data_IF_997958535039
#
_entry.id   IF_997958535039
#
_cell.length_a   1.000
_cell.length_b   1.000
_cell.length_c   1.000
_cell.angle_alpha   90.00
_cell.angle_beta   90.00
_cell.angle_gamma   90.00
#
_symmetry.space_group_name_H-M   'P 1'
#
loop_
_entity.id
_entity.type
_entity.pdbx_description
1 polymer ?
#
# COMPACT_ATOMS: atom_id res chain seq x y z
N UNK A 1 50.58 -57.83 0.24
CA UNK A 1 51.07 -56.85 -0.34
C UNK A 1 50.29 -55.81 -0.31
N UNK A 2 49.60 -54.80 0.68
CA UNK A 2 48.64 -54.25 0.24
C UNK A 2 48.77 -52.82 -0.56
N UNK A 3 48.24 -52.44 -1.22
CA UNK A 3 48.83 -51.12 -1.60
C UNK A 3 48.50 -49.79 -0.60
N UNK A 4 49.33 -48.41 -0.73
CA UNK A 4 48.76 -48.05 0.15
C UNK A 4 48.02 -47.11 -0.29
N UNK A 5 46.76 -46.61 0.95
CA UNK A 5 46.18 -45.59 0.46
C UNK A 5 46.06 -44.05 0.09
N UNK A 6 45.59 -43.18 -0.44
CA UNK A 6 45.91 -42.10 -1.09
C UNK A 6 45.65 -40.71 0.55
N UNK A 7 46.35 -40.10 0.43
CA UNK A 7 46.49 -38.52 1.40
C UNK A 7 45.30 -37.92 1.53
N UNK A 8 44.09 -37.66 2.12
CA UNK A 8 43.04 -36.88 2.44
C UNK A 8 43.03 -35.56 2.66
N UNK A 9 42.98 -34.55 1.66
CA UNK A 9 43.25 -32.98 1.72
C UNK A 9 41.64 -32.34 2.04
N UNK A 10 41.87 -32.03 3.58
CA UNK A 10 40.79 -31.29 4.14
C UNK A 10 40.58 -30.08 2.97
N UNK A 11 39.88 -29.96 2.15
CA UNK A 11 39.50 -28.64 1.82
C UNK A 11 38.02 -27.98 2.39
N UNK A 12 38.95 -26.66 3.49
CA UNK A 12 37.98 -26.57 4.22
C UNK A 12 37.20 -24.98 3.23
N UNK A 13 36.23 -24.56 3.60
CA UNK A 13 35.10 -23.70 2.75
C UNK A 13 36.30 -22.78 2.56
N UNK A 14 35.17 -22.43 1.33
CA UNK A 14 35.67 -20.89 1.19
C UNK A 14 34.22 -20.73 0.51
N UNK A 15 33.39 -20.28 1.07
CA UNK A 15 31.85 -19.28 0.72
C UNK A 15 31.98 -18.33 -0.08
N UNK A 16 32.43 -18.12 -1.67
CA UNK A 16 31.55 -17.07 -2.28
C UNK A 16 30.26 -17.37 -2.61
N UNK A 17 29.76 -16.19 -2.20
CA UNK A 17 28.57 -15.32 -2.96
C UNK A 17 28.68 -15.62 -4.09
N UNK A 18 27.83 -16.44 -5.12
CA UNK A 18 27.31 -15.81 -5.94
C UNK A 18 26.02 -15.51 -5.84
N UNK A 19 25.12 -14.30 -6.33
CA UNK A 19 24.04 -13.74 -5.89
C UNK A 19 22.98 -14.50 -7.85
N UNK A 20 22.49 -15.43 -7.43
CA UNK A 20 21.61 -15.80 -8.25
C UNK A 20 20.10 -14.97 -8.03
N UNK A 21 20.17 -14.57 -9.48
CA UNK A 21 18.70 -13.68 -9.32
C UNK A 21 17.50 -14.76 -9.21
N UNK A 22 17.18 -15.34 -8.44
CA UNK A 22 15.84 -15.45 -7.79
C UNK A 22 14.55 -14.74 -8.15
N UNK A 23 13.58 -14.67 -9.13
CA UNK A 23 12.71 -14.48 -9.12
C UNK A 23 11.88 -15.30 -8.06
N UNK A 24 11.40 -14.09 -7.37
CA UNK A 24 10.79 -14.62 -5.86
C UNK A 24 9.23 -14.71 -6.21
N UNK A 25 9.11 -15.67 -6.91
CA UNK A 25 7.16 -15.85 -6.78
C UNK A 25 7.02 -16.52 -5.41
N UNK A 26 6.54 -15.73 -4.64
CA UNK A 26 5.84 -15.26 -3.11
C UNK A 26 5.35 -16.58 -2.57
N UNK A 27 5.54 -17.63 -2.07
CA UNK A 27 4.67 -18.80 -0.87
C UNK A 27 4.77 -18.61 -0.05
N UNK A 28 4.55 -17.94 0.88
CA UNK A 28 4.00 -17.49 2.19
C UNK A 28 2.88 -18.94 2.49
N UNK A 29 3.04 -20.03 2.98
CA UNK A 29 2.53 -20.72 3.87
C UNK A 29 1.94 -20.53 4.91
N UNK A 30 0.27 -19.76 4.79
CA UNK A 30 -0.47 -19.83 6.61
C UNK A 30 -1.56 -19.78 5.94
N UNK A 31 -3.15 -19.80 6.00
CA UNK A 31 -3.78 -19.93 6.13
C UNK A 31 -5.14 -20.11 5.38
N UNK A 32 -6.25 -21.34 6.00
CA UNK A 32 -7.27 -22.44 5.68
C UNK A 32 -7.89 -21.51 4.03
N UNK A 33 -8.02 -22.16 3.13
CA UNK A 33 -9.35 -21.41 2.28
C UNK A 33 -9.09 -22.89 1.55
N UNK A 34 -10.63 -23.91 1.82
CA UNK A 34 -11.49 -24.27 1.04
C UNK A 34 -11.00 -24.17 -0.25
N UNK A 35 -10.79 -25.31 -0.79
CA UNK A 35 -11.79 -25.77 -1.87
C UNK A 35 -11.98 -25.57 -3.11
N UNK A 36 -11.74 -25.38 -4.24
CA UNK A 36 -12.33 -25.40 -5.53
C UNK A 36 -11.56 -25.41 -6.67
N UNK A 37 -10.64 -25.97 -7.20
CA UNK A 37 -9.85 -26.00 -8.44
C UNK A 37 -10.45 -26.75 -9.80
N UNK A 38 -11.30 -26.18 -10.36
CA UNK A 38 -11.49 -27.02 -11.35
C UNK A 38 -10.45 -27.53 -12.48
N UNK A 39 -9.35 -28.34 -12.25
CA UNK A 39 -8.67 -29.08 -13.54
C UNK A 39 -9.60 -29.65 -14.30
N UNK A 40 -9.12 -29.77 -15.29
CA UNK A 40 -9.49 -31.09 -16.32
C UNK A 40 -9.98 -32.30 -15.58
N UNK A 41 -11.18 -33.15 -15.84
CA UNK A 41 -11.83 -34.19 -15.52
C UNK A 41 -10.51 -35.38 -15.46
N UNK A 42 -9.87 -35.70 -14.53
CA UNK A 42 -9.23 -36.85 -14.30
C UNK A 42 -9.93 -38.39 -15.09
N UNK A 43 -9.62 -38.35 -16.18
CA UNK A 43 -10.37 -39.42 -16.80
C UNK A 43 -9.76 -40.45 -15.72
N UNK A 44 -10.61 -41.57 -15.63
CA UNK A 44 -10.37 -42.95 -14.18
C UNK A 44 -9.54 -42.81 -13.37
N UNK A 45 -9.60 -42.16 -12.22
CA UNK A 45 -8.53 -41.87 -11.04
C UNK A 45 -9.68 -42.81 -10.25
N UNK A 46 -10.40 -43.88 -10.09
CA UNK A 46 -10.71 -44.65 -9.45
C UNK A 46 -9.85 -45.16 -8.39
N UNK A 47 -9.51 -45.44 -6.95
CA UNK A 47 -9.09 -45.83 -6.42
C UNK A 47 -8.90 -47.21 -6.19
N UNK A 48 -8.14 -48.75 -6.18
CA UNK A 48 -8.86 -49.98 -6.04
C UNK A 48 -8.33 -50.52 -4.88
N UNK A 49 -9.55 -50.77 -4.40
CA UNK A 49 -9.63 -51.32 -2.85
C UNK A 49 -9.48 -53.02 -2.83
N UNK A 50 -8.00 -53.10 -2.49
CA UNK A 50 -7.79 -54.64 -1.52
C UNK A 50 -8.00 -54.65 -0.29
N UNK A 51 -8.27 -55.94 0.34
CA UNK A 51 -9.10 -55.90 1.34
C UNK A 51 -8.11 -55.60 3.10
N UNK A 52 -6.84 -54.92 2.09
CA UNK A 52 -6.20 -54.10 3.57
C UNK A 52 -5.60 -52.68 3.37
N UNK A 53 -5.83 -52.59 1.74
CA UNK A 53 -5.23 -51.12 1.34
C UNK A 53 -5.82 -50.82 0.31
N UNK A 54 -5.52 -49.29 -0.28
CA UNK A 54 -6.28 -48.75 -1.36
C UNK A 54 -5.22 -48.27 -2.39
N UNK A 55 -4.83 -48.48 -3.39
CA UNK A 55 -4.29 -48.72 -4.65
C UNK A 55 -4.67 -47.07 -5.04
N UNK A 56 -4.09 -46.50 -5.30
CA UNK A 56 -4.52 -45.00 -6.00
C UNK A 56 -3.40 -44.84 -7.63
N UNK A 57 -3.99 -45.25 -8.17
CA UNK A 57 -2.81 -45.57 -9.50
C UNK A 57 -1.81 -43.92 -9.79
N UNK A 58 -0.73 -43.68 -9.91
CA UNK A 58 -0.68 -42.43 -10.53
C UNK A 58 -1.18 -41.17 -11.26
N UNK A 59 -0.78 -40.35 -11.34
CA UNK A 59 -1.15 -39.45 -11.98
C UNK A 59 -0.55 -39.15 -13.24
N UNK A 60 -0.86 -39.61 -14.19
CA UNK A 60 -0.34 -39.52 -15.75
C UNK A 60 -0.04 -38.21 -16.39
N UNK A 61 -0.58 -37.09 -16.15
CA UNK A 61 -0.87 -35.52 -16.42
C UNK A 61 0.23 -35.23 -15.41
N UNK A 62 0.04 -34.75 -14.23
CA UNK A 62 1.23 -34.37 -13.42
C UNK A 62 2.69 -35.01 -13.75
N UNK A 63 2.58 -36.71 -14.11
CA UNK A 63 4.00 -37.26 -14.25
C UNK A 63 4.55 -36.96 -15.09
N UNK A 64 3.73 -36.47 -16.52
CA UNK A 64 4.14 -36.08 -17.64
C UNK A 64 4.28 -34.46 -17.44
N UNK A 65 3.87 -33.94 -16.94
CA UNK A 65 4.73 -32.46 -16.43
C UNK A 65 6.03 -32.46 -15.65
N UNK A 66 5.73 -33.12 -14.57
CA UNK A 66 6.83 -33.34 -13.94
C UNK A 66 8.12 -33.86 -14.94
N UNK A 67 8.16 -34.88 -15.59
CA UNK A 67 8.81 -35.09 -16.67
C UNK A 67 9.49 -34.24 -17.89
N UNK A 68 8.55 -33.47 -18.31
CA UNK A 68 8.33 -32.19 -18.75
C UNK A 68 9.45 -31.04 -18.64
N UNK A 69 9.05 -30.72 -17.33
CA UNK A 69 10.08 -29.97 -16.10
C UNK A 69 11.29 -30.29 -16.08
N UNK A 70 11.39 -31.67 -15.38
CA UNK A 70 12.93 -32.81 -15.68
C UNK A 70 13.44 -32.22 -16.81
N UNK A 71 12.77 -32.61 -18.08
CA UNK A 71 14.02 -32.58 -19.44
C UNK A 71 14.02 -31.25 -19.57
N UNK A 72 13.46 -30.17 -19.53
CA UNK A 72 13.79 -28.47 -19.81
C UNK A 72 14.99 -28.56 -18.68
N UNK A 73 14.96 -28.57 -17.83
CA UNK A 73 15.96 -28.46 -16.61
C UNK A 73 17.33 -29.37 -16.92
N UNK A 74 17.27 -30.72 -17.25
CA UNK A 74 18.15 -31.31 -17.80
C UNK A 74 18.84 -30.54 -19.11
N UNK A 75 18.44 -30.19 -20.22
CA UNK A 75 18.36 -29.19 -21.28
C UNK A 75 19.36 -27.69 -21.10
N UNK A 76 19.21 -27.31 -20.15
CA UNK A 76 19.22 -25.62 -19.69
C UNK A 76 20.40 -26.16 -18.73
N UNK A 77 20.75 -27.24 -17.85
CA UNK A 77 22.07 -27.54 -17.28
C UNK A 77 23.05 -27.92 -18.35
N UNK A 78 22.76 -29.20 -19.48
CA UNK A 78 23.65 -29.46 -20.37
C UNK A 78 24.36 -28.29 -21.34
N UNK A 79 23.48 -27.54 -21.53
CA UNK A 79 23.72 -25.74 -22.58
C UNK A 79 24.13 -25.85 -21.43
N UNK A 80 24.66 -25.07 -19.92
CA UNK A 80 25.36 -23.87 -19.57
C UNK A 80 26.62 -25.04 -19.43
N UNK A 81 26.64 -26.23 -18.82
CA UNK A 81 27.42 -26.89 -18.78
C UNK A 81 28.78 -27.16 -20.39
N UNK A 82 28.01 -26.87 -21.59
CA UNK A 82 28.39 -26.87 -22.40
C UNK A 82 29.14 -25.21 -22.64
N UNK A 83 28.36 -24.17 -22.69
CA UNK A 83 28.96 -22.97 -22.79
C UNK A 83 29.91 -23.03 -21.33
N UNK A 84 30.62 -23.26 -20.83
CA UNK A 84 31.28 -23.56 -19.52
C UNK A 84 32.01 -24.29 -20.08
N UNK A 85 32.25 -25.23 -21.04
CA UNK A 85 33.08 -26.27 -21.87
C UNK A 85 33.95 -25.45 -22.08
N UNK A 86 35.46 -25.21 -21.26
CA UNK A 86 36.64 -25.13 -21.88
C UNK A 86 37.09 -26.24 -22.48
N UNK A 87 37.00 -25.53 -24.22
CA UNK A 87 37.65 -26.62 -25.19
C UNK A 87 38.91 -27.15 -24.47
N UNK A 88 39.39 -28.00 -24.88
CA UNK A 88 41.13 -28.29 -24.51
C UNK A 88 41.66 -27.66 -25.31
N UNK A 89 42.28 -26.91 -24.34
CA UNK A 89 43.43 -25.86 -24.50
C UNK A 89 45.38 -26.57 -24.42
N UNK A 90 45.73 -27.38 -25.59
CA UNK A 90 47.07 -27.54 -26.33
C UNK A 90 47.67 -26.55 -26.57
N UNK A 91 47.91 -25.46 -25.84
CA UNK A 91 48.85 -24.52 -25.75
C UNK A 91 49.84 -24.86 -25.12
N UNK A 92 51.38 -24.83 -25.57
CA UNK A 92 53.00 -24.46 -25.24
C UNK A 92 52.52 -23.77 -24.40
N UNK A 93 53.01 -23.69 -22.78
CA UNK A 93 53.10 -22.40 -21.53
C UNK A 93 53.90 -21.44 -22.27
N UNK A 94 53.04 -20.63 -22.47
CA UNK A 94 53.85 -19.45 -22.95
C UNK A 94 53.84 -18.83 -21.64
N UNK A 95 55.28 -17.52 -21.45
CA UNK A 95 55.73 -16.93 -20.46
C UNK A 95 54.02 -16.62 -19.48
N UNK A 96 53.72 -17.30 -18.41
CA UNK A 96 52.68 -16.92 -17.01
C UNK A 96 53.23 -15.54 -17.05
N UNK A 97 52.20 -14.71 -17.43
CA UNK A 97 52.35 -13.20 -16.84
C UNK A 97 51.59 -12.33 -18.15
N UNK A 98 50.51 -11.90 -17.20
CA UNK A 98 49.62 -11.10 -18.20
C UNK A 98 50.23 -9.99 -18.79
N UNK A 99 49.83 -9.67 -20.00
CA UNK A 99 50.13 -8.79 -20.51
C UNK A 99 50.57 -6.85 -20.39
N UNK A 100 49.49 -7.11 -19.43
CA UNK A 100 49.65 -5.70 -18.51
C UNK A 100 50.46 -5.07 -18.00
N UNK A 101 51.00 -4.05 -17.51
CA UNK A 101 51.94 -4.02 -17.09
C UNK A 101 51.81 -3.65 -16.18
N UNK A 102 52.74 -3.46 -14.72
CA UNK A 102 52.33 -3.51 -13.29
C UNK A 102 51.49 -2.26 -12.33
N UNK A 103 51.68 -0.62 -13.48
CA UNK A 103 50.85 0.20 -13.29
C UNK A 103 49.69 0.22 -13.67
N UNK A 104 49.55 -0.41 -14.94
CA UNK A 104 48.13 -0.99 -15.22
C UNK A 104 47.63 -1.08 -14.62
N UNK A 105 48.34 -2.57 -14.36
CA UNK A 105 46.94 -3.85 -13.24
C UNK A 105 46.83 -2.48 -11.80
N UNK A 106 47.85 -1.91 -11.51
CA UNK A 106 47.58 -0.82 -10.30
C UNK A 106 46.05 -0.22 -10.49
N UNK A 107 46.69 0.64 -11.38
CA UNK A 107 46.12 1.73 -11.90
C UNK A 107 44.13 1.31 -12.07
N UNK A 108 44.45 -0.31 -12.96
CA UNK A 108 42.45 -0.92 -12.95
C UNK A 108 41.93 -1.32 -11.66
N UNK A 109 43.22 -1.77 -10.89
CA UNK A 109 42.77 -2.00 -8.92
C UNK A 109 42.18 -0.66 -8.43
N UNK A 110 43.10 0.68 -8.48
CA UNK A 110 42.42 1.55 -8.06
C UNK A 110 41.11 2.11 -8.72
N UNK A 111 40.46 1.90 -9.95
CA UNK A 111 39.78 2.44 -10.34
C UNK A 111 38.59 1.57 -10.17
N UNK A 112 38.63 0.13 -10.07
CA UNK A 112 38.12 -0.87 -9.63
C UNK A 112 37.29 -0.75 -8.12
N UNK A 113 38.30 -0.52 -7.56
CA UNK A 113 38.03 0.26 -5.77
C UNK A 113 37.10 1.62 -5.94
N UNK A 114 37.40 2.38 -6.41
CA UNK A 114 36.67 4.00 -6.77
C UNK A 114 35.18 3.47 -7.31
N UNK A 115 34.81 2.79 -8.34
CA UNK A 115 33.94 2.49 -9.01
C UNK A 115 32.95 1.52 -8.79
N UNK A 116 33.49 0.92 -7.62
CA UNK A 116 32.91 -0.47 -6.97
C UNK A 116 31.66 0.30 -5.75
N UNK A 117 31.89 0.81 -5.29
CA UNK A 117 30.95 1.68 -4.25
C UNK A 117 29.67 2.17 -5.04
N UNK A 118 30.30 2.99 -6.34
CA UNK A 118 29.31 4.14 -6.71
C UNK A 118 28.25 2.33 -7.86
N UNK A 119 28.79 1.99 -8.58
CA UNK A 119 28.13 0.65 -8.72
C UNK A 119 27.11 -0.30 -7.91
N UNK A 120 27.32 0.11 -6.76
CA UNK A 120 26.56 -0.90 -6.15
C UNK A 120 25.15 -0.39 -5.94
N UNK A 121 25.65 0.98 -5.53
CA UNK A 121 24.79 1.97 -5.68
C UNK A 121 23.98 1.90 -6.45
N UNK A 122 24.54 2.17 -7.57
CA UNK A 122 23.50 2.13 -9.07
C UNK A 122 22.71 0.62 -9.29
N UNK A 123 23.00 -0.37 -8.99
CA UNK A 123 22.27 -1.65 -8.82
C UNK A 123 21.14 -1.58 -7.86
N UNK A 124 21.53 -0.67 -6.23
CA UNK A 124 20.38 -0.64 -5.81
C UNK A 124 19.12 0.34 -6.10
N UNK A 125 19.28 1.40 -6.05
CA UNK A 125 18.15 1.61 -6.99
C UNK A 125 17.84 1.88 -8.05
N UNK A 126 18.76 0.74 -9.26
CA UNK A 126 17.53 0.86 -10.32
C UNK A 126 16.79 -0.58 -10.00
N UNK A 127 17.01 -1.44 -9.05
CA UNK A 127 16.51 -2.59 -8.22
C UNK A 127 15.12 -1.90 -7.60
N UNK A 128 15.94 -0.32 -7.00
CA UNK A 128 14.27 0.03 -6.12
C UNK A 128 13.24 0.81 -7.06
N UNK A 129 13.86 1.35 -7.85
CA UNK A 129 13.05 1.93 -9.26
C UNK A 129 12.14 0.99 -9.88
N UNK A 130 12.76 0.04 -10.03
CA UNK A 130 12.28 -1.17 -10.39
C UNK A 130 10.98 -1.81 -10.10
N UNK A 131 11.17 -1.79 -8.44
CA UNK A 131 10.20 -2.24 -7.13
C UNK A 131 8.98 -1.04 -7.51
N UNK A 132 9.21 -0.25 -7.05
CA UNK A 132 8.65 1.22 -7.44
C UNK A 132 7.62 1.03 -8.64
N UNK A 133 8.05 0.96 -9.83
CA UNK A 133 7.07 0.69 -10.95
C UNK A 133 6.30 -0.40 -10.95
N UNK A 134 6.87 -1.42 -10.10
CA UNK A 134 6.03 -2.79 -10.28
C UNK A 134 4.74 -2.27 -9.48
N UNK A 135 4.56 -1.81 -8.03
CA UNK A 135 4.15 -1.40 -6.88
C UNK A 135 3.07 -0.09 -7.93
N UNK A 136 3.41 0.89 -8.81
CA UNK A 136 2.53 1.56 -9.38
C UNK A 136 1.53 0.89 -10.62
N UNK A 137 2.26 0.37 -10.92
CA UNK A 137 1.27 -0.76 -12.19
C UNK A 137 0.30 -1.32 -11.70
N UNK A 138 0.51 -1.96 -10.16
CA UNK A 138 -0.52 -2.60 -9.88
C UNK A 138 -1.21 -2.13 -8.96
N UNK A 139 -0.91 -0.71 -8.33
CA UNK A 139 -1.64 0.36 -7.55
C UNK A 139 -2.65 1.18 -8.97
N UNK A 140 -2.28 0.72 -10.12
CA UNK A 140 -3.19 1.33 -11.03
C UNK A 140 -4.05 0.59 -11.79
N UNK A 141 -3.67 -0.65 -11.75
CA UNK A 141 -4.61 -2.00 -11.94
C UNK A 141 -5.16 -1.72 -11.17
N UNK A 142 -5.14 -1.66 -9.69
CA UNK A 142 -6.61 -1.92 -8.68
C UNK A 142 -7.25 -0.51 -8.89
N UNK A 143 -6.90 0.66 -9.24
CA UNK A 143 -7.62 1.77 -9.81
C UNK A 143 -8.49 1.66 -10.37
N UNK A 144 -7.92 1.12 -12.02
CA UNK A 144 -8.98 0.66 -12.73
C UNK A 144 -10.21 -0.36 -12.51
N UNK A 145 -9.61 -1.43 -11.58
CA UNK A 145 -10.39 -2.37 -11.80
C UNK A 145 -11.62 -1.90 -10.71
N UNK A 146 -11.00 -0.91 -9.40
CA UNK A 146 -12.33 -0.13 -8.89
C UNK A 146 -13.36 0.98 -9.76
N UNK A 147 -12.99 1.37 -10.63
CA UNK A 147 -13.63 2.58 -12.04
C UNK A 147 -14.36 1.16 -12.44
N UNK A 148 -14.15 0.00 -13.04
CA UNK A 148 -15.22 -0.52 -13.64
C UNK A 148 -15.73 -1.25 -12.88
N UNK A 149 -15.54 -2.24 -11.74
CA UNK A 149 -16.70 -2.11 -10.46
C UNK A 149 -17.97 -1.15 -10.44
N UNK A 150 -17.33 0.11 -9.99
CA UNK A 150 -18.27 1.31 -10.32
C UNK A 150 -19.43 1.65 -11.32
N UNK A 151 -18.33 1.35 -12.53
CA UNK A 151 -19.55 1.89 -13.77
C UNK A 151 -20.37 0.94 -14.00
N UNK A 152 -19.51 -0.39 -13.83
CA UNK A 152 -20.43 -1.34 -13.84
C UNK A 152 -22.12 -1.80 -12.92
N UNK A 153 -22.08 -1.26 -11.46
CA UNK A 153 -22.81 -0.88 -10.44
C UNK A 153 -23.74 -0.07 -11.05
N UNK A 154 -23.17 1.41 -11.21
CA UNK A 154 -24.46 2.40 -12.04
C UNK A 154 -25.11 1.86 -13.04
N UNK A 155 -24.76 1.11 -14.00
CA UNK A 155 -25.53 0.61 -15.60
C UNK A 155 -26.38 -0.12 -14.52
N UNK A 156 -26.11 -0.92 -14.17
CA UNK A 156 -26.89 -1.61 -13.24
C UNK A 156 -27.78 -1.41 -12.21
N UNK A 157 -27.87 0.22 -11.55
CA UNK A 157 -28.57 0.65 -10.96
C UNK A 157 -29.25 1.75 -12.22
N UNK A 158 -29.10 2.03 -12.83
CA UNK A 158 -29.58 2.36 -14.10
C UNK A 158 -30.72 2.13 -14.63
N UNK A 159 -30.19 0.93 -14.61
CA UNK A 159 -31.36 -0.35 -15.90
C UNK A 159 -32.52 -0.36 -14.60
N UNK A 160 -32.43 -0.81 -13.46
CA UNK A 160 -33.38 -1.03 -12.57
C UNK A 160 -34.32 0.34 -11.89
N UNK A 161 -33.57 1.48 -12.02
CA UNK A 161 -34.26 2.68 -12.29
C UNK A 161 -34.75 2.99 -13.25
N UNK A 162 -34.73 2.66 -14.40
CA UNK A 162 -35.83 2.78 -15.69
C UNK A 162 -36.60 1.65 -15.69
N UNK A 163 -36.60 0.38 -15.09
CA UNK A 163 -37.58 -0.57 -15.21
C UNK A 163 -38.76 -0.25 -13.80
N UNK A 164 -37.94 0.83 -12.86
CA UNK A 164 -38.69 1.22 -11.60
C UNK A 164 -39.76 2.35 -12.12
N UNK A 165 -39.12 2.98 -13.13
CA UNK A 165 -39.88 5.05 -13.68
C UNK A 165 -40.47 4.53 -14.63
N UNK A 166 -40.38 2.76 -15.41
CA UNK A 166 -41.67 2.05 -16.34
C UNK A 166 -42.89 1.79 -15.43
N UNK A 167 -42.24 0.95 -14.78
CA UNK A 167 -43.92 0.27 -13.91
C UNK A 167 -44.46 1.78 -13.16
N UNK A 168 -43.89 2.47 -12.57
CA UNK A 168 -44.59 3.50 -11.87
C UNK A 168 -45.75 4.68 -13.19
N UNK A 169 -44.54 4.24 -14.48
CA UNK A 169 -45.67 4.82 -15.53
C UNK A 169 -46.43 4.20 -15.59
N UNK A 170 -46.66 2.35 -16.01
CA UNK A 170 -47.71 1.54 -16.18
C UNK A 170 -48.31 1.80 -14.89
N UNK A 171 -48.25 2.07 -13.96
CA UNK A 171 -49.55 1.98 -12.86
C UNK A 171 -50.32 3.22 -12.23
N UNK A 172 -49.56 4.15 -12.81
CA UNK A 172 -50.06 5.14 -13.07
C UNK A 172 -51.26 5.54 -14.32
N UNK A 173 -51.04 5.32 -15.63
CA UNK A 173 -51.93 4.72 -16.97
C UNK A 173 -52.81 3.80 -16.50
N UNK A 174 -52.42 2.55 -15.66
CA UNK A 174 -53.72 1.75 -14.54
C UNK A 174 -54.33 2.17 -14.28
N UNK A 175 -54.24 2.78 -13.03
CA UNK A 175 -54.78 3.85 -12.05
C UNK A 175 -55.55 5.03 -12.73
N UNK A 176 -54.83 6.01 -13.73
CA UNK A 176 -56.00 6.15 -14.30
C UNK A 176 -57.29 6.26 -15.36
N UNK A 177 -56.98 4.71 -15.94
CA UNK A 177 -57.81 4.12 -16.72
C UNK A 177 -59.08 3.56 -15.60
N UNK A 178 -58.43 2.95 -14.12
CA UNK A 178 -59.41 2.93 -13.09
C UNK A 178 -59.98 4.21 -12.95
N UNK A 179 -59.52 4.60 -12.82
CA UNK A 179 -60.49 6.25 -12.65
C UNK A 179 -61.51 6.96 -13.40
N UNK A 180 -61.31 6.94 -15.00
CA UNK A 180 -61.63 6.97 -15.82
C UNK A 180 -63.39 6.40 -16.04
N UNK A 181 -62.69 4.29 -15.44
CA UNK A 181 -63.90 4.01 -16.05
C UNK A 181 -64.76 3.83 -14.65
N UNK A 182 -64.42 4.70 -13.80
CA UNK A 182 -65.47 4.81 -12.69
C UNK A 182 -66.56 5.42 -13.33
N UNK A 183 -66.19 6.77 -14.28
CA UNK A 183 -67.18 7.69 -14.89
C UNK A 183 -67.59 7.09 -15.74
N UNK A 184 -67.41 6.24 -16.44
CA UNK A 184 -67.89 5.83 -17.84
C UNK A 184 -68.61 4.67 -17.31
N UNK A 185 -68.44 4.07 -16.08
CA UNK A 185 -69.22 2.93 -15.84
C UNK A 185 -70.96 3.62 -15.45
N UNK A 186 -70.88 5.02 -15.46
CA UNK A 186 -72.24 5.84 -15.08
C UNK A 186 -72.78 5.61 -13.87
N UNK A 187 -73.73 6.91 -13.55
CA UNK A 187 -74.27 6.03 -12.58
C UNK A 187 -75.60 4.98 -12.74
N UNK A 188 -75.19 3.92 -12.10
CA UNK A 188 -75.82 2.54 -12.40
C UNK A 188 -77.23 3.20 -11.70
N UNK A 189 -78.31 3.34 -12.40
CA UNK A 189 -79.22 3.95 -12.29
C UNK A 189 -80.02 4.32 -10.51
N UNK A 190 -80.21 5.36 -10.52
CA UNK A 190 -80.80 5.44 -9.23
C UNK A 190 -82.13 4.94 -8.71
N UNK A 191 -82.28 4.18 -8.03
CA UNK A 191 -82.92 3.47 -7.36
C UNK A 191 -83.03 2.88 -5.83
N UNK A 192 -82.31 4.01 -5.23
CA UNK A 192 -82.57 3.55 -3.62
C UNK A 192 -82.44 5.07 -2.90
N UNK A 193 -83.22 6.16 -3.28
CA UNK A 193 -83.94 6.70 -2.02
C UNK A 193 -83.71 6.23 -0.17
N UNK A 194 -83.19 7.40 0.33
CA UNK A 194 -82.61 6.99 1.18
C UNK A 194 -81.05 8.19 1.49
N UNK A 195 -81.09 9.49 1.72
CA UNK A 195 -81.91 9.73 3.06
C UNK A 195 -80.42 10.22 4.06
N UNK A 196 -79.85 11.30 3.92
CA UNK A 196 -78.73 11.52 5.21
C UNK A 196 -78.41 12.90 4.91
N UNK A 197 -79.17 13.94 5.48
CA UNK A 197 -79.53 15.37 6.32
C UNK A 197 -78.29 14.89 7.61
N UNK A 198 -77.40 16.41 6.78
CA UNK A 198 -76.88 16.94 8.08
C UNK A 198 -76.20 16.35 9.17
N UNK A 199 -74.99 15.85 9.76
CA UNK A 199 -74.91 16.28 11.24
C UNK A 199 -73.43 16.49 11.13
N UNK A 200 -73.09 17.54 11.33
CA UNK A 200 -72.37 18.48 12.40
C UNK A 200 -72.05 17.55 13.61
N UNK A 201 -70.64 16.46 13.67
CA UNK A 201 -69.68 16.61 14.74
C UNK A 201 -68.82 15.84 14.10
N UNK A 202 -67.64 16.79 14.52
CA UNK A 202 -66.23 16.06 15.16
C UNK A 202 -65.67 14.96 14.47
N UNK A 203 -64.61 14.98 13.99
CA UNK A 203 -62.90 14.32 13.97
C UNK A 203 -62.26 15.62 13.00
N UNK A 204 -61.80 16.32 14.00
CA UNK A 204 -59.84 17.16 13.72
C UNK A 204 -59.34 15.41 14.06
N UNK A 205 -59.16 15.43 12.02
CA UNK A 205 -57.98 14.59 11.72
C UNK A 205 -57.57 14.98 9.98
N UNK A 206 -56.53 15.80 10.23
CA UNK A 206 -55.96 16.31 9.25
C UNK A 206 -55.64 15.19 8.37
N UNK A 207 -56.88 15.24 7.19
CA UNK A 207 -55.85 14.45 5.93
C UNK A 207 -54.89 15.62 5.27
N UNK A 208 -53.62 14.88 6.10
CA UNK A 208 -52.19 15.70 5.27
C UNK A 208 -52.35 15.15 3.84
N UNK A 209 -52.53 15.81 2.86
CA UNK A 209 -52.67 15.62 1.31
C UNK A 209 -50.57 15.60 1.10
N UNK A 210 -50.56 14.06 0.70
CA UNK A 210 -49.81 13.00 -0.32
C UNK A 210 -48.25 14.28 0.19
N UNK A 211 -48.43 15.42 -0.57
CA UNK A 211 -47.41 16.26 -0.51
C UNK A 211 -47.17 16.77 0.93
N UNK A 212 -47.95 16.76 1.94
CA UNK A 212 -48.25 17.51 3.10
C UNK A 212 -47.01 16.49 3.85
N UNK A 213 -47.10 15.13 3.73
CA UNK A 213 -46.34 14.33 4.13
C UNK A 213 -44.87 14.22 3.76
N UNK A 214 -44.76 14.33 1.93
CA UNK A 214 -43.71 14.01 1.84
C UNK A 214 -42.76 15.54 2.22
N UNK A 215 -43.29 17.08 1.70
CA UNK A 215 -43.10 18.02 3.02
C UNK A 215 -42.24 17.67 4.27
N UNK A 216 -43.21 16.95 5.27
CA UNK A 216 -43.02 16.40 6.01
C UNK A 216 -41.60 15.49 6.24
N UNK A 217 -41.51 14.64 5.31
CA UNK A 217 -40.39 13.81 5.92
C UNK A 217 -39.12 14.33 4.73
N UNK A 218 -39.19 15.38 4.26
CA UNK A 218 -38.13 16.41 3.61
C UNK A 218 -37.66 17.45 5.17
N UNK A 219 -38.48 17.88 5.74
CA UNK A 219 -38.38 18.44 7.17
C UNK A 219 -37.60 17.78 8.10
N UNK A 220 -37.73 16.22 8.30
CA UNK A 220 -37.75 15.29 9.25
C UNK A 220 -36.34 15.38 9.19
N UNK A 221 -36.50 14.47 7.82
CA UNK A 221 -34.80 14.12 7.41
C UNK A 221 -33.94 15.65 7.05
N UNK A 222 -34.31 16.81 6.68
CA UNK A 222 -33.49 17.71 7.29
C UNK A 222 -33.13 18.42 8.32
N UNK A 223 -34.28 18.25 9.68
CA UNK A 223 -33.96 18.37 10.54
C UNK A 223 -32.59 16.86 11.35
N UNK A 224 -32.84 16.32 10.79
CA UNK A 224 -31.97 14.84 11.02
C UNK A 224 -30.58 15.11 10.76
N UNK A 225 -30.12 15.60 9.47
CA UNK A 225 -29.35 16.31 8.97
C UNK A 225 -28.64 17.32 9.70
N UNK A 226 -29.32 18.01 10.16
CA UNK A 226 -28.92 19.09 10.75
C UNK A 226 -28.17 19.05 12.16
N UNK A 227 -29.10 17.88 13.18
CA UNK A 227 -28.81 17.47 13.95
C UNK A 227 -27.35 16.43 14.36
N UNK A 228 -27.31 15.91 13.19
CA UNK A 228 -25.94 15.39 12.89
C UNK A 228 -24.69 16.38 12.57
N UNK A 229 -25.14 17.78 11.65
CA UNK A 229 -24.21 18.08 11.61
C UNK A 229 -23.98 19.56 13.02
N UNK A 230 -24.92 19.44 13.93
CA UNK A 230 -24.88 20.34 14.70
C UNK A 230 -24.12 19.65 15.96
N UNK A 231 -24.08 18.05 15.94
CA UNK A 231 -23.46 17.12 17.02
C UNK A 231 -21.93 17.01 16.39
N UNK A 232 -21.39 17.72 15.48
CA UNK A 232 -19.96 17.75 14.98
C UNK A 232 -19.48 18.71 15.33
N UNK A 233 -20.08 21.15 15.44
CA UNK A 233 -19.19 21.83 15.28
C UNK A 233 -19.69 22.30 16.53
N UNK A 234 -19.44 22.30 17.45
CA UNK A 234 -18.89 23.48 18.61
C UNK A 234 -19.83 23.88 19.62
N UNK A 235 -19.41 23.97 20.99
CA UNK A 235 -19.59 25.03 21.71
C UNK A 235 -20.34 24.51 23.23
N UNK A 236 -19.67 24.04 24.59
CA UNK A 236 -18.65 25.19 24.85
C UNK A 236 -19.61 26.14 25.58
N UNK A 237 -20.24 25.69 27.29
CA UNK A 237 -20.68 27.42 27.30
C UNK A 237 -21.42 26.33 29.05
N UNK A 238 -20.88 26.20 30.10
CA UNK A 238 -21.55 26.76 31.16
C UNK A 238 -22.66 25.75 32.06
N UNK A 239 -22.29 24.73 32.86
CA UNK A 239 -23.19 24.56 34.25
C UNK A 239 -24.38 24.08 34.44
N UNK A 240 -23.86 22.37 34.78
CA UNK A 240 -24.25 21.97 36.03
C UNK A 240 -25.03 20.43 35.63
N UNK A 241 -24.45 19.20 35.25
CA UNK A 241 -25.36 18.13 35.67
C UNK A 241 -24.86 16.73 35.06
N UNK A 242 -23.99 16.20 35.58
CA UNK A 242 -22.80 14.81 34.79
C UNK A 242 -24.45 13.75 34.10
N UNK A 243 -23.91 13.39 33.30
CA UNK A 243 -23.83 11.83 33.33
C UNK A 243 -22.86 11.41 32.01
N UNK A 244 -21.64 10.87 32.74
CA UNK A 244 -20.86 10.21 31.68
C UNK A 244 -20.74 9.15 31.36
N UNK A 245 -21.24 8.65 30.04
CA UNK A 245 -20.82 7.40 29.45
C UNK A 245 -21.09 7.43 27.59
N UNK A 246 -19.92 7.58 26.99
CA UNK A 246 -19.65 7.13 25.64
C UNK A 246 -18.15 7.97 24.95
N UNK A 247 -17.56 6.46 25.16
CA UNK A 247 -17.40 5.69 23.80
C UNK A 247 -17.08 6.61 22.60
N UNK A 248 -16.45 6.83 21.74
CA UNK A 248 -15.12 5.66 21.25
C UNK A 248 -14.23 6.85 20.75
N UNK A 249 -12.51 6.02 21.32
CA UNK A 249 -11.79 5.35 20.45
C UNK A 249 -11.14 6.18 18.98
N UNK A 250 -10.10 6.77 19.05
CA UNK A 250 -8.56 6.57 18.00
C UNK A 250 -7.63 7.50 18.38
N UNK A 251 -7.23 6.36 18.76
CA UNK A 251 -5.50 5.37 19.05
C UNK A 251 -4.35 6.80 19.11
N UNK A 252 -3.10 5.89 19.58
CA UNK A 252 -1.86 6.31 19.70
C UNK A 252 -1.95 6.53 21.08
N UNK A 253 -0.66 6.29 22.07
CA UNK A 253 0.43 4.85 21.73
C UNK A 253 0.58 5.12 23.46
N UNK A 254 0.54 3.22 23.31
CA UNK A 254 2.20 2.82 24.25
C UNK A 254 1.94 2.91 25.42
N UNK A 255 1.73 2.10 26.74
CA UNK A 255 2.68 1.86 27.89
C UNK A 255 2.09 1.05 28.21
N UNK A 256 3.37 -0.63 28.44
CA UNK A 256 3.98 -0.74 29.28
C UNK A 256 3.37 -1.08 30.62
N UNK A 257 2.39 -2.83 31.19
CA UNK A 257 3.50 -3.59 31.42
C UNK A 257 4.58 -3.13 32.67
N UNK A 258 4.21 -3.51 33.92
CA UNK A 258 5.08 -3.62 34.82
C UNK A 258 4.37 -4.41 36.22
N UNK A 259 4.74 -4.94 37.14
CA UNK A 259 5.85 -5.37 37.08
C UNK A 259 6.18 -6.84 36.91
N UNK A 260 7.93 -7.48 37.27
CA UNK A 260 8.70 -7.44 38.40
C UNK A 260 10.04 -8.14 38.17
N UNK A 261 11.08 -7.46 37.82
CA UNK A 261 12.43 -7.70 38.32
C UNK A 261 13.28 -6.63 39.17
N UNK A 262 13.22 -6.57 40.42
CA UNK A 262 14.25 -6.30 40.92
C UNK A 262 15.38 -5.92 40.83
N UNK A 263 15.10 -4.34 41.98
CA UNK A 263 16.52 -3.63 42.55
C UNK A 263 17.40 -2.99 41.80
N UNK A 264 17.18 -1.41 42.11
CA UNK A 264 18.56 -0.79 42.24
C UNK A 264 18.94 0.46 41.81
N UNK A 265 18.06 1.35 42.81
CA UNK A 265 17.78 3.08 42.94
C UNK A 265 19.45 3.81 43.07
N UNK A 266 19.78 5.07 42.76
CA UNK A 266 18.78 6.09 42.59
C UNK A 266 19.37 7.17 42.03
N UNK A 267 18.79 8.15 40.97
CA UNK A 267 17.90 9.32 41.17
C UNK A 267 19.02 10.80 41.55
N UNK A 268 18.21 11.39 41.83
CA UNK A 268 17.60 12.75 40.66
C UNK A 268 18.24 14.56 40.90
N UNK A 269 17.88 15.59 40.67
CA UNK A 269 16.60 15.82 40.21
C UNK A 269 17.08 17.42 39.15
N UNK A 270 16.19 18.00 38.96
CA UNK A 270 14.99 18.72 39.29
C UNK A 270 14.04 19.86 38.10
N UNK A 271 12.69 20.40 38.00
CA UNK A 271 11.80 21.34 38.14
C UNK A 271 12.27 21.82 36.45
N UNK A 272 11.03 22.56 35.65
CA UNK A 272 9.30 23.07 36.33
C UNK A 272 9.24 23.59 35.35
N UNK A 273 7.78 23.73 34.67
CA UNK A 273 7.02 24.02 33.45
C UNK A 273 7.17 25.40 33.08
N UNK A 274 6.57 26.23 32.03
CA UNK A 274 5.04 25.28 31.18
C UNK A 274 4.68 25.79 29.73
N UNK A 275 3.73 25.85 29.12
CA UNK A 275 3.51 26.13 28.00
C UNK A 275 3.40 27.36 26.65
N UNK A 276 2.76 27.56 25.89
CA UNK A 276 2.94 27.19 24.23
C UNK A 276 3.04 28.81 23.83
N UNK A 277 2.63 28.65 22.50
CA UNK A 277 2.57 29.57 21.11
C UNK A 277 3.23 29.82 20.19
N UNK A 278 4.17 29.81 19.08
CA UNK A 278 4.34 29.99 18.08
C UNK A 278 4.30 29.08 16.51
N UNK A 279 2.61 29.22 16.30
CA UNK A 279 2.51 29.22 14.93
C UNK A 279 3.58 30.01 13.95
N UNK A 280 4.08 29.02 12.93
CA UNK A 280 4.07 29.25 11.60
C UNK A 280 4.39 27.94 10.93
N UNK A 281 3.39 27.55 10.03
CA UNK A 281 3.30 26.88 9.06
C UNK A 281 3.78 27.92 8.25
N UNK A 282 4.68 28.13 6.67
CA UNK A 282 4.60 28.82 5.91
C UNK A 282 6.46 29.16 5.49
N UNK A 283 6.68 28.86 4.04
CA UNK A 283 7.76 28.97 3.50
C UNK A 283 9.11 28.52 3.23
N UNK A 284 9.23 27.05 2.75
CA UNK A 284 9.89 26.09 2.12
C UNK A 284 11.08 27.00 1.37
N UNK A 285 10.85 27.69 1.00
CA UNK A 285 11.31 29.02 -0.01
C UNK A 285 12.20 30.14 0.40
N UNK A 286 13.32 29.72 1.16
CA UNK A 286 14.62 30.26 1.18
C UNK A 286 15.55 29.46 2.10
N UNK A 287 16.48 29.11 1.79
CA UNK A 287 18.02 28.90 2.15
C UNK A 287 18.45 27.67 1.12
N UNK A 288 18.97 28.03 0.54
CA UNK A 288 20.07 26.94 -0.39
C UNK A 288 21.66 27.48 0.12
N UNK A 289 22.23 26.42 -0.07
CA UNK A 289 23.61 26.82 0.55
C UNK A 289 24.50 27.41 1.64
N UNK A 290 23.95 27.69 2.49
CA UNK A 290 24.48 28.49 3.66
C UNK A 290 24.95 27.51 4.38
N UNK A 291 24.49 26.55 4.64
CA UNK A 291 24.78 25.51 6.12
C UNK A 291 26.15 24.76 5.39
N UNK A 292 26.69 24.61 4.31
CA UNK A 292 27.58 23.94 3.51
C UNK A 292 28.57 24.95 3.24
N UNK A 293 28.23 26.58 3.06
CA UNK A 293 29.30 27.57 2.86
C UNK A 293 29.76 27.42 4.67
N UNK A 294 29.17 27.51 5.14
CA UNK A 294 29.24 27.78 6.75
C UNK A 294 30.41 26.66 7.26
N UNK A 295 30.32 25.42 6.41
CA UNK A 295 30.75 23.95 7.23
C UNK A 295 32.17 24.04 7.01
N UNK A 296 32.43 24.59 5.18
CA UNK A 296 33.54 24.92 4.73
C UNK A 296 34.36 25.99 5.24
N UNK A 297 33.94 27.33 5.74
CA UNK A 297 34.26 28.29 6.64
C UNK A 297 34.80 27.60 8.02
N UNK A 298 34.14 26.81 8.44
CA UNK A 298 34.36 26.58 9.65
C UNK A 298 35.93 24.95 9.82
N UNK A 299 35.78 24.43 8.80
CA UNK A 299 37.24 23.78 8.13
C UNK A 299 38.26 24.46 7.93
N UNK A 300 38.33 25.87 7.21
CA UNK A 300 39.23 26.80 6.93
C UNK A 300 39.57 27.56 7.71
N UNK A 301 38.81 27.97 8.38
CA UNK A 301 38.99 28.99 10.01
C UNK A 301 38.68 27.89 11.58
N UNK A 302 38.93 27.28 11.74
CA UNK A 302 39.02 26.53 12.90
C UNK A 302 39.20 27.44 14.43
N UNK A 303 39.79 28.58 13.82
CA UNK A 303 40.38 29.77 15.13
C UNK A 303 38.73 30.56 15.47
N UNK A 304 38.03 30.68 14.35
CA UNK A 304 36.49 31.25 14.67
C UNK A 304 35.37 30.78 14.94
N UNK A 305 34.51 31.34 15.84
CA UNK A 305 33.54 31.34 16.07
C UNK A 305 32.48 30.69 15.02
N UNK A 306 31.25 30.06 14.99
CA UNK A 306 30.55 29.70 14.36
C UNK A 306 29.46 30.50 14.27
N UNK A 307 28.78 31.45 15.69
CA UNK A 307 28.12 32.60 15.22
C UNK A 307 28.76 33.45 14.21
N UNK A 308 29.64 33.83 14.63
CA UNK A 308 30.85 34.84 14.05
C UNK A 308 30.61 34.63 12.09
N UNK A 309 31.51 33.51 11.71
CA UNK A 309 30.69 32.79 10.60
C UNK A 309 29.53 32.68 9.67
N UNK A 310 28.60 32.77 10.82
CA UNK A 310 27.30 32.73 10.27
C UNK A 310 26.87 34.03 9.75
N UNK A 311 27.25 35.01 10.57
CA UNK A 311 27.40 36.48 10.51
C UNK A 311 27.81 36.55 8.89
N UNK A 312 29.14 36.34 9.42
CA UNK A 312 29.69 36.88 7.75
C UNK A 312 28.63 35.95 6.63
N UNK A 313 28.78 35.23 6.18
CA UNK A 313 28.21 34.87 5.36
C UNK A 313 26.81 35.40 4.87
N UNK A 314 26.01 35.94 6.11
CA UNK A 314 24.98 36.70 5.91
C UNK A 314 24.95 38.14 5.38
N UNK A 315 26.53 38.63 6.22
CA UNK A 315 26.37 39.72 5.31
C UNK A 315 27.28 39.42 3.81
N UNK A 316 27.48 38.46 3.43
CA UNK A 316 28.04 38.25 2.06
C UNK A 316 26.84 37.82 1.13
N UNK A 317 25.48 37.95 1.93
CA UNK A 317 24.36 36.99 0.95
C UNK A 317 24.51 35.74 0.31
N UNK A 318 25.42 35.06 1.32
CA UNK A 318 25.81 33.64 1.07
C UNK A 318 26.76 32.87 0.82
N UNK A 319 27.54 34.25 -0.23
CA UNK A 319 28.63 33.99 -0.86
C UNK A 319 30.00 33.59 -0.63
N UNK A 320 30.14 32.99 -0.33
CA UNK A 320 31.56 32.29 0.40
C UNK A 320 32.97 32.88 -0.27
N UNK A 321 33.21 33.08 -1.45
CA UNK A 321 34.45 33.66 -2.06
C UNK A 321 34.69 35.27 -1.13
N UNK A 322 33.38 35.55 -1.70
CA UNK A 322 33.15 37.08 -0.65
C UNK A 322 33.50 36.97 0.94
N UNK A 323 32.98 35.93 1.66
CA UNK A 323 32.77 36.14 3.40
C UNK A 323 34.51 35.24 3.20
N UNK A 324 35.30 34.52 2.89
CA UNK A 324 37.04 34.23 2.72
C UNK A 324 37.35 35.24 2.37
N UNK A 325 37.52 36.34 1.79
CA UNK A 325 37.96 37.37 1.45
C UNK A 325 37.68 38.29 2.67
N UNK A 326 37.04 38.51 3.03
CA UNK A 326 36.17 38.96 4.56
C UNK A 326 37.51 38.99 5.17
N UNK A 327 37.20 37.74 5.98
CA UNK A 327 37.96 36.71 6.40
C UNK A 327 39.76 37.39 6.61
N UNK A 328 40.24 36.69 5.32
CA UNK A 328 41.72 36.98 5.23
C UNK A 328 41.80 38.75 5.38
N UNK A 329 41.27 39.79 4.84
CA UNK A 329 41.45 40.88 5.03
C UNK A 329 41.26 41.17 6.19
N UNK A 330 40.52 41.14 7.37
CA UNK A 330 40.39 41.16 8.75
C UNK A 330 41.72 40.15 9.50
N UNK A 331 42.11 39.26 8.88
CA UNK A 331 44.02 39.13 9.32
C UNK A 331 45.16 39.72 9.14
N UNK A 332 44.92 40.67 7.93
CA UNK A 332 46.47 40.93 7.85
C UNK A 332 46.46 42.76 8.51
#
# INVERSE_FOLDING_TARGET
MDPPRPPQLNSRNNRLTEREEETSANSQTSGDAQINAAGPPAADRQPQYSSGFTMIPPNLTRRSEIEAVAQRGEETFQRMREAQRVSYVSEVPATLGGRATLEEVRQRQQAALRCSKVEKRVKQEEMERRRRQEEEEELQKMKDEARMKAERKEEKERQEEQRRREQLQQDHLRRTDRFLQRFDRGPRDPLASGGATHTSSRSEAAVKSGRDVHLEHKRVNSAFLDDLQGRGVGSEGERGGVPGAEWHRSASNHLQQEPSTSTGQPAPPAHLEPDPDQSWTQEADQYPDFDWELLKLENMFPNYTKEFLTDILHQCHGDFESAVTMLVCTLS
#
